data_IF_318010917802
#
_entry.id   IF_318010917802
#
_cell.length_a   1.000
_cell.length_b   1.000
_cell.length_c   1.000
_cell.angle_alpha   90.00
_cell.angle_beta   90.00
_cell.angle_gamma   90.00
#
_symmetry.space_group_name_H-M   'P 1'
#
loop_
_entity.id
_entity.type
_entity.pdbx_description
1 polymer ?
#
# COMPACT_ATOMS: atom_id res chain seq x y z
N UNK A 1 -11.69 26.97 -19.43
CA UNK A 1 -12.14 25.96 -18.27
C UNK A 1 -10.71 25.55 -17.78
N UNK A 2 -9.60 26.39 -17.99
CA UNK A 2 -8.40 25.46 -17.67
C UNK A 2 -7.93 25.88 -16.50
N UNK A 3 -8.22 26.94 -15.95
CA UNK A 3 -7.80 28.15 -14.98
C UNK A 3 -7.76 27.64 -13.35
N UNK A 4 -8.94 27.07 -12.89
CA UNK A 4 -9.57 26.22 -11.55
C UNK A 4 -8.52 25.57 -11.36
N UNK A 5 -7.92 24.50 -12.49
CA UNK A 5 -7.06 23.33 -11.87
C UNK A 5 -6.00 23.67 -11.61
N UNK A 6 -5.33 25.01 -11.84
CA UNK A 6 -4.35 25.91 -11.92
C UNK A 6 -4.08 26.39 -10.93
N UNK A 7 -5.11 27.04 -10.15
CA UNK A 7 -5.17 27.89 -9.18
C UNK A 7 -5.10 27.07 -7.99
N UNK A 8 -5.80 25.86 -7.92
CA UNK A 8 -5.58 24.71 -6.82
C UNK A 8 -4.06 24.24 -6.84
N UNK A 9 -3.03 24.11 -7.72
CA UNK A 9 -1.58 23.50 -7.78
C UNK A 9 -0.86 25.05 -7.18
N UNK A 10 -1.56 26.18 -7.33
CA UNK A 10 -1.45 27.41 -6.62
C UNK A 10 -1.47 27.00 -4.99
N UNK A 11 -2.10 26.41 -4.15
CA UNK A 11 -2.27 26.21 -2.55
C UNK A 11 -2.86 24.77 -2.20
N UNK A 12 -3.19 24.38 -1.32
CA UNK A 12 -3.24 23.42 -0.64
C UNK A 12 -4.45 23.10 -1.11
N UNK A 13 -4.91 22.26 -1.60
CA UNK A 13 -6.27 21.78 -1.01
C UNK A 13 -6.97 21.80 -0.25
N UNK A 14 -8.41 22.27 -0.11
CA UNK A 14 -9.04 21.73 1.65
C UNK A 14 -8.98 19.89 1.85
N UNK A 15 -9.01 19.24 0.77
CA UNK A 15 -8.29 18.03 1.16
C UNK A 15 -7.05 17.70 1.25
N UNK A 16 -6.65 18.08 0.65
CA UNK A 16 -4.40 18.47 0.93
C UNK A 16 -4.12 18.60 2.51
N UNK A 17 -5.01 19.40 3.09
CA UNK A 17 -4.40 20.11 4.49
C UNK A 17 -5.40 18.99 5.40
N UNK A 18 -6.65 18.75 5.37
CA UNK A 18 -7.34 17.93 6.08
C UNK A 18 -6.63 16.36 5.93
N UNK A 19 -5.86 16.01 5.41
CA UNK A 19 -4.96 15.20 4.71
C UNK A 19 -3.73 14.90 5.98
N UNK A 20 -3.03 16.55 5.84
CA UNK A 20 -1.66 16.72 6.68
C UNK A 20 -1.99 16.50 8.02
N UNK A 21 -3.27 16.97 8.17
CA UNK A 21 -3.72 17.57 9.78
C UNK A 21 -3.82 15.97 10.54
N UNK A 22 -4.81 15.15 9.57
CA UNK A 22 -4.71 13.80 9.81
C UNK A 22 -3.55 12.98 9.91
N UNK A 23 -2.84 12.99 8.87
CA UNK A 23 -1.87 12.03 8.98
C UNK A 23 -0.34 12.44 9.93
N UNK A 24 -0.46 13.80 10.39
CA UNK A 24 0.70 14.10 11.75
C UNK A 24 0.04 13.75 12.86
N UNK A 25 -1.43 13.62 13.21
CA UNK A 25 -1.51 12.74 14.40
C UNK A 25 -1.83 11.31 14.50
N UNK A 26 -2.08 10.82 13.37
CA UNK A 26 -1.97 9.52 13.43
C UNK A 26 -1.19 8.51 12.23
N UNK A 27 -0.17 9.13 12.37
CA UNK A 27 0.77 8.54 11.12
C UNK A 27 1.63 6.94 11.97
N UNK A 28 1.54 7.94 13.51
CA UNK A 28 2.33 6.83 14.17
C UNK A 28 1.76 5.89 14.62
N UNK A 29 0.23 5.76 14.98
CA UNK A 29 -0.85 4.87 15.15
C UNK A 29 -0.69 4.02 13.95
N UNK A 30 -0.86 4.30 12.47
CA UNK A 30 -1.05 3.62 11.59
C UNK A 30 0.50 2.92 11.47
N UNK A 31 1.66 3.27 11.69
CA UNK A 31 2.76 2.84 11.93
C UNK A 31 2.78 1.27 12.40
N UNK A 32 1.94 0.83 13.53
CA UNK A 32 1.68 0.00 14.45
C UNK A 32 0.36 -0.66 13.70
N UNK A 33 -0.68 -0.34 12.88
CA UNK A 33 -1.96 -1.15 13.05
C UNK A 33 -1.86 -2.20 12.37
N UNK A 34 -2.80 -2.83 12.28
CA UNK A 34 -2.71 -4.22 12.04
C UNK A 34 -3.72 -4.60 10.63
N UNK A 35 -4.55 -3.32 10.77
CA UNK A 35 -5.75 -3.34 9.66
C UNK A 35 -4.96 -3.59 7.98
N UNK A 36 -3.96 -3.32 7.75
CA UNK A 36 -3.21 -3.44 5.96
C UNK A 36 -2.70 -5.09 6.23
N UNK A 37 -2.49 -5.61 7.17
CA UNK A 37 -1.72 -6.97 7.56
C UNK A 37 -3.24 -8.04 6.94
N UNK A 38 -4.10 -7.28 7.49
CA UNK A 38 -5.69 -8.30 7.32
C UNK A 38 -5.88 -8.61 5.77
N UNK A 39 -5.78 -7.57 5.26
CA UNK A 39 -5.71 -7.29 3.95
C UNK A 39 -4.80 -8.32 3.06
N UNK A 40 -3.37 -8.06 3.35
CA UNK A 40 -2.59 -8.79 3.02
C UNK A 40 -2.77 -10.31 3.19
N UNK A 41 -3.38 -10.35 4.27
CA UNK A 41 -3.38 -12.13 4.68
C UNK A 41 -4.62 -12.57 3.71
N UNK A 42 -5.82 -11.51 4.04
CA UNK A 42 -6.57 -12.59 2.46
C UNK A 42 -6.11 -12.66 1.39
N UNK A 43 -5.43 -11.52 0.51
CA UNK A 43 -4.78 -11.68 -0.74
C UNK A 43 -3.98 -13.20 -1.02
N UNK A 44 -3.46 -13.26 0.27
CA UNK A 44 -2.26 -14.60 0.15
C UNK A 44 -3.40 -15.57 0.04
N UNK A 45 -4.27 -15.74 0.96
CA UNK A 45 -5.11 -16.78 0.68
C UNK A 45 -6.00 -16.94 -0.17
N UNK A 46 -6.33 -15.57 -0.60
CA UNK A 46 -7.00 -16.06 -2.04
C UNK A 46 -6.62 -16.91 -3.36
N UNK A 47 -5.07 -16.36 -3.10
CA UNK A 47 -3.96 -16.68 -3.96
C UNK A 47 -3.65 -18.18 -3.96
N UNK A 48 -3.57 -19.02 -2.48
CA UNK A 48 -3.86 -20.38 -1.96
C UNK A 48 -4.74 -21.46 -2.92
N UNK A 49 -5.86 -20.54 -2.26
CA UNK A 49 -7.24 -21.07 -2.59
C UNK A 49 -7.31 -21.53 -4.45
N UNK A 50 -7.00 -20.66 -4.89
CA UNK A 50 -7.18 -20.65 -6.38
C UNK A 50 -5.87 -21.14 -6.99
N UNK A 51 -4.46 -21.50 -6.17
CA UNK A 51 -3.62 -22.48 -6.40
C UNK A 51 -4.11 -24.15 -6.04
N UNK A 52 -4.82 -23.96 -5.05
CA UNK A 52 -5.31 -25.08 -4.59
C UNK A 52 -6.53 -26.01 -5.86
N UNK A 53 -7.61 -24.94 -5.72
CA UNK A 53 -8.64 -25.38 -7.25
C UNK A 53 -7.84 -25.86 -8.57
N UNK A 54 -6.98 -25.14 -8.99
CA UNK A 54 -6.07 -25.15 -10.20
C UNK A 54 -5.27 -26.86 -9.87
N UNK A 55 -5.13 -27.17 -9.08
CA UNK A 55 -4.23 -28.43 -8.83
C UNK A 55 -5.47 -29.36 -8.77
N UNK A 56 -6.13 -29.26 -7.86
CA UNK A 56 -7.26 -30.34 -7.49
C UNK A 56 -8.44 -30.24 -8.70
N UNK A 57 -8.11 -29.30 -9.86
CA UNK A 57 -9.17 -29.62 -11.47
C UNK A 57 -8.29 -30.56 -12.12
N UNK A 58 -7.79 -30.92 -12.28
CA UNK A 58 -7.24 -32.07 -12.88
C UNK A 58 -7.16 -32.13 -14.09
N UNK A 59 -6.67 -30.61 -14.63
CA UNK A 59 -5.77 -30.41 -16.03
C UNK A 59 -4.79 -30.84 -16.12
N UNK A 60 -4.18 -31.06 -15.19
CA UNK A 60 -2.74 -32.15 -15.56
C UNK A 60 -2.61 -33.26 -14.92
N UNK A 61 -2.78 -34.70 -15.45
CA UNK A 61 -2.78 -35.85 -14.45
C UNK A 61 -1.45 -36.36 -14.50
N UNK A 62 -0.46 -36.14 -15.66
CA UNK A 62 0.97 -36.39 -14.92
C UNK A 62 1.55 -35.49 -13.97
N UNK A 63 0.73 -34.81 -13.22
CA UNK A 63 1.39 -33.86 -11.95
C UNK A 63 0.92 -34.31 -10.93
N UNK A 64 -0.53 -34.91 -11.04
CA UNK A 64 -1.13 -35.94 -9.77
C UNK A 64 -0.74 -37.20 -9.84
N UNK A 65 0.03 -37.84 -10.79
CA UNK A 65 0.31 -39.26 -10.58
C UNK A 65 2.58 -38.84 -9.83
N UNK A 66 2.66 -37.90 -10.47
CA UNK A 66 3.90 -37.69 -10.04
C UNK A 66 3.73 -36.75 -8.16
N UNK A 67 2.68 -36.14 -7.50
CA UNK A 67 2.84 -35.25 -6.57
C UNK A 67 1.86 -36.45 -5.76
N UNK A 68 1.29 -37.62 -6.08
CA UNK A 68 1.03 -38.59 -4.75
C UNK A 68 2.15 -40.05 -4.65
N UNK A 69 3.30 -39.30 -5.24
CA UNK A 69 4.72 -40.61 -5.00
C UNK A 69 5.57 -39.14 -4.36
N UNK A 70 5.62 -37.60 -4.49
CA UNK A 70 7.13 -36.77 -3.70
C UNK A 70 5.96 -35.73 -3.44
N UNK A 71 4.89 -35.50 -3.19
CA UNK A 71 4.27 -33.98 -2.83
C UNK A 71 3.89 -34.13 -1.48
N UNK A 72 4.86 -33.73 -0.84
CA UNK A 72 4.35 -33.21 0.78
C UNK A 72 3.78 -32.08 0.36
N UNK A 73 1.96 -32.13 1.07
CA UNK A 73 1.05 -31.40 0.72
C UNK A 73 1.21 -29.81 2.31
N UNK A 74 2.16 -30.88 2.90
CA UNK A 74 2.17 -29.60 4.47
C UNK A 74 3.95 -28.64 4.21
N UNK A 75 4.42 -28.92 2.84
CA UNK A 75 5.53 -28.11 2.82
C UNK A 75 5.05 -27.28 1.68
N UNK A 76 4.11 -27.77 0.60
CA UNK A 76 3.59 -26.51 -0.25
C UNK A 76 2.70 -25.41 0.58
N UNK A 77 1.65 -25.94 1.70
CA UNK A 77 1.31 -25.58 2.44
C UNK A 77 1.89 -24.13 3.57
N UNK A 78 3.03 -24.66 3.84
CA UNK A 78 3.82 -24.04 4.79
C UNK A 78 4.64 -22.96 3.50
N UNK A 79 4.74 -23.20 2.65
CA UNK A 79 5.14 -22.33 1.60
C UNK A 79 3.76 -21.37 1.02
N UNK A 80 2.70 -21.41 0.82
CA UNK A 80 2.01 -20.33 0.67
C UNK A 80 1.52 -19.46 1.80
N UNK A 81 1.93 -20.21 3.13
CA UNK A 81 1.58 -19.38 4.05
C UNK A 81 2.46 -18.88 4.35
N UNK A 82 3.90 -18.63 3.90
CA UNK A 82 5.12 -18.01 4.59
C UNK A 82 5.39 -16.75 3.01
N UNK A 83 4.80 -16.91 1.92
CA UNK A 83 4.82 -15.93 0.77
C UNK A 83 3.40 -15.18 1.35
N UNK A 84 2.29 -15.69 1.92
CA UNK A 84 1.34 -15.13 2.23
C UNK A 84 1.89 -14.31 3.80
N UNK A 85 2.37 -14.25 4.48
CA UNK A 85 2.65 -13.60 5.28
C UNK A 85 3.42 -12.85 5.47
N UNK A 86 4.74 -13.15 4.75
CA UNK A 86 5.71 -12.31 3.72
C UNK A 86 5.24 -11.11 2.74
N UNK A 87 4.17 -11.00 2.07
CA UNK A 87 3.26 -10.20 1.66
C UNK A 87 2.71 -9.24 2.23
N UNK A 88 1.89 -9.99 3.20
CA UNK A 88 0.75 -9.21 4.12
C UNK A 88 2.26 -7.97 4.99
N UNK A 89 3.41 -8.36 5.35
CA UNK A 89 4.28 -7.45 6.28
C UNK A 89 4.71 -6.57 5.31
N UNK A 90 5.23 -7.12 4.08
CA UNK A 90 5.62 -6.26 3.17
C UNK A 90 4.51 -5.08 2.64
N UNK A 91 3.60 -5.39 2.10
CA UNK A 91 2.65 -4.61 1.70
C UNK A 91 2.11 -3.57 2.68
N UNK A 92 2.13 -4.25 3.99
CA UNK A 92 1.55 -3.37 5.63
C UNK A 92 3.02 -1.76 5.17
N UNK A 93 4.12 -2.24 4.95
CA UNK A 93 5.39 -1.55 5.15
C UNK A 93 5.03 -0.30 4.15
N UNK A 94 5.07 -0.86 2.57
CA UNK A 94 4.74 -0.02 1.43
C UNK A 94 3.74 0.88 1.68
N UNK A 95 2.42 0.61 1.82
CA UNK A 95 1.58 1.43 1.94
C UNK A 95 1.57 2.28 3.04
N UNK A 96 2.28 2.48 4.35
CA UNK A 96 3.12 3.32 5.18
C UNK A 96 3.76 4.52 4.58
N UNK A 97 4.96 3.61 3.95
CA UNK A 97 5.79 4.57 3.57
C UNK A 97 5.49 5.57 1.77
N UNK A 98 4.64 4.76 1.65
CA UNK A 98 4.06 5.75 -0.01
C UNK A 98 2.81 7.11 0.71
N UNK A 99 2.43 6.96 1.98
CA UNK A 99 1.53 7.72 2.77
C UNK A 99 2.70 8.90 3.25
N UNK A 100 3.26 8.21 4.15
CA UNK A 100 4.86 9.36 4.52
C UNK A 100 5.30 10.11 3.33
N UNK A 101 5.57 9.69 2.39
CA UNK A 101 6.21 10.31 1.31
C UNK A 101 5.36 11.05 0.89
N UNK A 102 3.58 11.05 0.23
CA UNK A 102 2.83 11.98 -0.66
C UNK A 102 2.81 13.29 1.04
N UNK A 103 2.69 12.81 2.36
CA UNK A 103 2.42 13.73 3.59
C UNK A 103 4.10 14.64 3.31
N UNK A 104 5.26 14.49 2.81
CA UNK A 104 6.27 14.85 2.85
C UNK A 104 6.70 15.87 1.01
N UNK A 105 5.73 15.52 0.36
CA UNK A 105 5.52 15.98 -0.55
C UNK A 105 4.13 17.06 -0.42
N UNK A 106 3.35 16.73 0.37
CA UNK A 106 2.91 18.16 0.58
C UNK A 106 3.18 18.89 1.40
N UNK A 107 4.11 18.54 2.21
CA UNK A 107 4.60 19.75 3.20
C UNK A 107 5.60 20.66 2.47
N UNK A 108 6.39 20.03 1.55
CA UNK A 108 7.19 21.06 0.88
C UNK A 108 6.49 21.92 -0.01
N UNK A 109 5.59 21.28 -0.66
CA UNK A 109 4.45 22.22 -1.25
C UNK A 109 3.86 23.52 -0.52
N UNK A 110 4.11 23.35 0.86
CA UNK A 110 3.08 24.12 1.66
C UNK A 110 4.16 25.53 1.99
N UNK A 111 5.47 24.57 2.14
CA UNK A 111 6.84 25.78 2.49
C UNK A 111 7.27 26.54 1.43
N UNK A 112 6.96 26.12 0.41
CA UNK A 112 7.62 27.15 -0.73
C UNK A 112 6.24 27.88 -1.40
N UNK A 113 4.98 27.41 -0.93
CA UNK A 113 4.15 28.88 -0.95
C UNK A 113 4.36 29.64 0.02
N UNK A 114 4.54 29.34 1.18
CA UNK A 114 4.68 30.66 2.64
C UNK A 114 5.84 31.52 1.87
N UNK A 115 6.89 30.63 1.29
CA UNK A 115 8.25 31.36 0.53
C UNK A 115 8.10 32.26 -0.36
N UNK A 116 7.45 31.68 -1.17
CA UNK A 116 6.50 32.96 -2.53
C UNK A 116 5.38 34.26 -2.12
N UNK A 117 4.90 33.95 -0.81
CA UNK A 117 4.27 34.60 -0.03
C UNK A 117 4.67 35.95 0.57
N UNK A 118 5.82 35.42 1.18
CA UNK A 118 6.96 36.39 1.94
C UNK A 118 7.72 37.14 1.11
N UNK A 119 8.60 36.43 -0.03
CA UNK A 119 9.10 37.32 -1.07
C UNK A 119 7.70 38.43 -1.70
N UNK A 120 7.07 37.93 -1.82
CA UNK A 120 5.47 39.56 -2.71
C UNK A 120 5.42 40.00 -1.50
N UNK A 121 5.53 39.99 -0.02
CA UNK A 121 5.10 41.13 0.94
C UNK A 121 5.70 42.14 0.96
N UNK A 122 7.46 42.18 0.69
CA UNK A 122 8.58 42.94 0.42
C UNK A 122 8.49 43.43 -0.77
N UNK A 123 7.71 44.79 -0.47
CA UNK A 123 7.85 45.46 -2.67
C UNK A 123 9.21 46.80 -1.85
N UNK A 124 10.40 46.24 -2.71
CA UNK A 124 11.45 46.99 -2.85
C UNK A 124 10.78 48.49 -3.27
#
# INVERSE_FOLDING_TARGET
MADTHFVHLRMLTAEEERFLVYWEQNSQQQKHSLRPFLVGLSAGILLGVGLLLTIFSGWYERANMVASTRFNTAVFLLAILGISLFMAFVYRHFRWESREQQYRELLAKREAWKKKQASSSHPD
#
